data_IF_317243205571
#
_entry.id   IF_317243205571
#
_cell.length_a   1.000
_cell.length_b   1.000
_cell.length_c   1.000
_cell.angle_alpha   90.00
_cell.angle_beta   90.00
_cell.angle_gamma   90.00
#
_symmetry.space_group_name_H-M   'P 1'
#
loop_
_entity.id
_entity.type
_entity.pdbx_description
1 polymer ?
#
# COMPACT_ATOMS: atom_id res chain seq x y z
N UNK A 1 28.44 10.35 -12.56
CA UNK A 1 28.34 10.32 -10.93
C UNK A 1 29.09 9.20 -10.46
N UNK A 2 29.82 9.62 -9.58
CA UNK A 2 30.94 8.41 -9.10
C UNK A 2 30.63 7.38 -8.39
N UNK A 3 30.47 6.36 -8.57
CA UNK A 3 29.08 5.07 -7.52
C UNK A 3 29.27 5.81 -5.88
N UNK A 4 30.73 5.95 -5.56
CA UNK A 4 30.24 6.78 -4.14
C UNK A 4 29.38 7.40 -4.05
N UNK A 5 29.27 8.47 -4.92
CA UNK A 5 28.27 9.63 -4.72
C UNK A 5 26.50 9.04 -4.93
N UNK A 6 26.45 8.27 -5.59
CA UNK A 6 25.19 7.43 -6.04
C UNK A 6 24.79 6.54 -4.77
N UNK A 7 26.21 6.16 -3.96
CA UNK A 7 25.64 5.41 -2.75
C UNK A 7 25.56 6.38 -1.62
N UNK A 8 26.27 7.15 -1.09
CA UNK A 8 25.43 8.17 -0.27
C UNK A 8 24.38 8.82 -0.39
N UNK A 9 23.60 9.17 -2.00
CA UNK A 9 22.31 9.65 -2.57
C UNK A 9 21.51 8.64 -1.95
N UNK A 10 21.56 7.46 -2.01
CA UNK A 10 20.56 6.14 -1.68
C UNK A 10 20.47 6.24 0.03
N UNK A 11 21.68 5.89 0.95
CA UNK A 11 21.57 6.22 2.02
C UNK A 11 20.56 7.41 2.46
N UNK A 12 21.22 8.25 2.53
CA UNK A 12 20.54 9.74 2.42
C UNK A 12 18.90 9.66 2.15
N UNK A 13 18.56 9.20 0.27
CA UNK A 13 17.33 8.95 0.52
C UNK A 13 16.76 8.09 1.41
N UNK A 14 16.93 6.88 1.78
CA UNK A 14 16.59 5.77 2.33
C UNK A 14 16.14 6.53 3.94
N UNK A 15 17.37 7.01 4.26
CA UNK A 15 16.95 7.61 5.94
C UNK A 15 15.93 8.49 5.75
N UNK A 16 15.62 9.66 4.88
CA UNK A 16 14.60 10.86 4.70
C UNK A 16 13.29 10.15 4.56
N UNK A 17 13.07 8.81 3.63
CA UNK A 17 11.96 7.86 3.38
C UNK A 17 11.70 7.48 4.63
N UNK A 18 12.57 6.95 5.51
CA UNK A 18 12.06 6.38 6.64
C UNK A 18 11.85 7.16 7.72
N UNK A 19 12.57 7.85 8.04
CA UNK A 19 12.23 8.94 9.10
C UNK A 19 10.80 9.93 8.34
N UNK A 20 10.50 10.23 7.01
CA UNK A 20 9.45 10.52 6.46
C UNK A 20 8.29 9.83 6.79
N UNK A 21 8.34 8.77 6.41
CA UNK A 21 7.05 7.61 6.54
C UNK A 21 6.61 7.59 8.21
N UNK A 22 7.60 7.37 9.32
CA UNK A 22 6.98 7.54 10.56
C UNK A 22 6.84 8.61 10.96
N UNK A 23 6.98 10.14 10.85
CA UNK A 23 6.55 11.20 10.84
C UNK A 23 5.36 11.00 10.64
N UNK A 24 5.24 10.76 9.13
CA UNK A 24 3.30 10.95 8.76
C UNK A 24 2.99 10.06 9.25
N UNK A 25 3.46 8.55 9.60
CA UNK A 25 2.06 7.67 10.25
C UNK A 25 1.76 8.60 11.69
N UNK A 26 2.78 8.66 12.46
CA UNK A 26 2.52 8.85 13.53
C UNK A 26 1.64 10.16 13.51
N UNK A 27 1.45 11.46 13.19
CA UNK A 27 0.68 12.66 13.39
C UNK A 27 -0.39 12.50 12.62
N UNK A 28 -0.87 11.42 10.98
CA UNK A 28 -1.65 10.73 10.91
C UNK A 28 -2.44 10.41 11.76
N UNK A 29 -2.13 9.35 12.62
CA UNK A 29 -2.83 8.44 13.87
C UNK A 29 -3.43 9.86 14.92
N UNK A 30 -2.84 10.12 15.47
CA UNK A 30 -3.10 11.26 16.31
C UNK A 30 -3.95 12.28 15.61
N UNK A 31 -3.68 12.48 14.49
CA UNK A 31 -5.11 13.56 13.95
C UNK A 31 -6.31 12.76 13.81
N UNK A 32 -6.18 11.89 13.51
CA UNK A 32 -7.47 10.56 13.41
C UNK A 32 -8.15 10.82 14.39
N UNK A 33 -7.02 10.02 15.81
CA UNK A 33 -7.58 9.79 17.17
C UNK A 33 -8.67 10.78 17.62
N UNK A 34 -8.03 11.95 17.62
CA UNK A 34 -8.27 13.33 17.90
C UNK A 34 -9.83 13.45 17.19
N UNK A 35 -10.15 13.32 16.26
CA UNK A 35 -11.67 12.89 15.19
C UNK A 35 -12.30 12.08 15.29
N UNK A 36 -11.92 10.75 16.11
CA UNK A 36 -12.85 9.83 16.18
C UNK A 36 -12.75 9.29 15.17
N UNK A 37 -11.92 8.75 14.48
CA UNK A 37 -11.40 7.82 13.24
C UNK A 37 -10.84 7.03 13.70
N UNK A 38 -11.67 5.61 13.48
CA UNK A 38 -10.87 3.52 14.06
C UNK A 38 -9.69 4.39 13.55
N UNK A 39 -8.73 3.32 14.41
CA UNK A 39 -7.69 3.28 14.12
C UNK A 39 -7.16 1.83 12.47
N UNK A 40 -8.96 1.09 12.65
CA UNK A 40 -8.69 0.41 11.34
C UNK A 40 -8.62 1.35 10.25
N UNK A 41 -9.58 2.29 9.67
CA UNK A 41 -9.81 3.04 8.60
C UNK A 41 -8.63 4.02 8.41
N UNK A 42 -7.77 4.51 9.45
CA UNK A 42 -6.53 4.94 9.96
C UNK A 42 -5.36 4.44 8.70
N UNK A 43 -5.51 2.87 9.12
CA UNK A 43 -4.65 1.82 8.70
C UNK A 43 -4.40 1.67 7.30
N UNK A 44 -5.90 1.71 7.34
CA UNK A 44 -5.70 1.17 5.42
C UNK A 44 -5.95 2.26 4.23
N UNK A 45 -6.27 3.35 5.08
CA UNK A 45 -6.50 4.97 4.50
C UNK A 45 -5.06 5.47 4.30
N UNK A 46 -4.71 6.70 5.77
CA UNK A 46 -3.65 7.27 5.51
C UNK A 46 -2.46 6.47 5.80
N UNK A 47 -2.38 5.80 6.28
CA UNK A 47 -0.95 4.46 6.26
C UNK A 47 -1.03 4.22 5.45
N UNK A 48 -1.29 3.32 4.55
CA UNK A 48 -1.47 2.41 3.38
C UNK A 48 -1.12 3.87 2.32
N UNK A 49 -2.12 4.49 2.36
CA UNK A 49 -1.46 5.46 1.10
C UNK A 49 -0.09 6.03 1.42
N UNK A 50 0.38 6.66 2.20
CA UNK A 50 1.82 7.13 2.66
C UNK A 50 2.88 6.21 2.95
N UNK A 51 3.10 5.40 2.87
CA UNK A 51 3.43 3.95 3.19
C UNK A 51 4.19 3.38 1.53
N UNK A 52 3.11 3.75 0.52
CA UNK A 52 2.79 3.77 -0.95
C UNK A 52 3.10 4.96 -1.80
N UNK A 53 3.31 5.91 -1.07
CA UNK A 53 3.82 7.07 -2.05
C UNK A 53 5.38 6.59 -2.93
N UNK A 54 5.80 6.34 -2.21
CA UNK A 54 7.35 5.75 -3.20
C UNK A 54 6.95 5.27 -4.44
N UNK A 55 6.20 3.96 -4.14
CA UNK A 55 6.01 3.09 -5.02
C UNK A 55 5.22 4.13 -6.17
N UNK A 56 4.29 4.48 -6.02
CA UNK A 56 3.50 5.59 -6.75
C UNK A 56 4.48 6.58 -7.26
N UNK A 57 4.93 7.10 -6.54
CA UNK A 57 6.07 8.35 -7.57
C UNK A 57 6.85 7.25 -8.54
N UNK A 58 7.68 6.01 -7.80
CA UNK A 58 8.66 5.22 -8.98
C UNK A 58 7.42 4.95 -10.52
N UNK A 59 6.04 4.35 -10.06
CA UNK A 59 5.49 4.00 -11.35
C UNK A 59 5.18 4.79 -11.74
N UNK A 60 4.75 6.35 -11.24
CA UNK A 60 4.06 7.63 -12.41
C UNK A 60 5.51 7.81 -13.18
N UNK A 61 6.53 7.78 -12.62
CA UNK A 61 7.87 8.17 -13.26
C UNK A 61 8.18 7.91 -14.20
N UNK A 62 7.89 6.32 -13.54
CA UNK A 62 8.33 5.25 -15.26
C UNK A 62 7.95 5.36 -16.09
N UNK A 63 6.32 5.52 -16.13
CA UNK A 63 5.43 5.67 -17.54
C UNK A 63 5.59 6.51 -17.75
N UNK A 64 5.82 8.06 -17.25
CA UNK A 64 6.11 9.17 -17.84
C UNK A 64 7.38 9.05 -18.95
N UNK A 65 8.17 8.17 -18.59
CA UNK A 65 9.86 7.93 -19.42
C UNK A 65 9.56 6.35 -20.03
N UNK A 66 8.10 5.94 -20.19
CA UNK A 66 7.91 4.78 -21.28
C UNK A 66 8.43 3.92 -20.47
N UNK A 67 8.75 3.55 -19.63
CA UNK A 67 9.20 2.63 -18.99
C UNK A 67 7.84 1.70 -18.24
N UNK A 68 7.06 1.18 -19.01
CA UNK A 68 5.74 0.73 -18.43
C UNK A 68 5.92 -0.63 -17.91
N UNK A 69 6.96 -1.41 -18.24
CA UNK A 69 7.56 -2.94 -17.47
C UNK A 69 7.95 -2.80 -15.94
N UNK A 70 8.45 -1.35 -15.97
CA UNK A 70 9.44 -0.72 -14.67
C UNK A 70 8.32 -0.46 -13.51
N UNK A 71 7.02 0.00 -14.07
CA UNK A 71 5.86 0.12 -13.39
C UNK A 71 5.29 -0.32 -13.03
N UNK A 72 4.81 -1.51 -13.77
CA UNK A 72 3.74 -2.74 -13.70
C UNK A 72 4.81 -3.54 -12.80
N UNK A 73 5.88 -3.47 -13.05
CA UNK A 73 6.83 -4.78 -12.43
C UNK A 73 6.92 -3.67 -10.25
N UNK A 74 7.23 -3.20 -10.53
CA UNK A 74 6.88 -2.05 -9.06
C UNK A 74 6.19 -2.73 -8.29
N UNK A 75 4.75 -2.49 -8.99
CA UNK A 75 3.48 -2.57 -8.69
C UNK A 75 2.90 -3.83 -8.07
N UNK A 76 3.43 -4.96 -9.01
CA UNK A 76 3.01 -6.36 -8.43
C UNK A 76 4.23 -6.58 -7.52
N UNK A 77 5.62 -6.21 -7.93
CA UNK A 77 6.35 -6.75 -7.21
C UNK A 77 6.40 -6.26 -5.82
N UNK A 78 6.04 -4.97 -4.95
CA UNK A 78 5.60 -4.28 -3.56
C UNK A 78 4.94 -5.13 -3.43
N UNK A 79 3.60 -5.82 -3.99
CA UNK A 79 2.80 -6.46 -3.95
C UNK A 79 2.93 -7.86 -2.69
N UNK A 80 3.49 -8.34 -3.50
CA UNK A 80 4.57 -9.89 -3.49
C UNK A 80 5.28 -9.63 -2.58
N UNK A 81 6.18 -8.60 -2.03
CA UNK A 81 6.99 -8.50 -1.11
C UNK A 81 6.08 -7.84 0.46
N UNK A 82 5.24 -7.11 -0.12
CA UNK A 82 4.22 -6.94 1.15
C UNK A 82 3.92 -8.19 1.85
N UNK A 83 2.92 -9.37 0.77
CA UNK A 83 2.46 -10.72 1.69
C UNK A 83 3.86 -11.19 2.02
N UNK A 84 4.35 -11.60 1.06
CA UNK A 84 5.23 -12.82 0.89
C UNK A 84 6.76 -12.69 1.59
N UNK A 85 6.64 -11.60 2.02
CA UNK A 85 8.03 -11.20 2.53
C UNK A 85 7.48 -10.58 4.26
N UNK A 86 6.98 -9.29 4.20
CA UNK A 86 6.81 -8.35 5.20
C UNK A 86 5.11 -9.09 6.05
N UNK A 87 4.45 -9.63 5.51
CA UNK A 87 3.36 -9.92 5.97
C UNK A 87 3.65 -11.71 6.95
N UNK A 88 3.92 -12.19 6.31
CA UNK A 88 5.10 -13.46 6.64
C UNK A 88 6.27 -13.17 7.99
N UNK A 89 6.95 -12.29 7.57
CA UNK A 89 7.88 -11.88 8.66
C UNK A 89 7.17 -11.63 10.00
N UNK A 90 6.09 -10.74 9.54
CA UNK A 90 5.75 -9.74 10.99
C UNK A 90 4.91 -11.58 11.61
N UNK A 91 4.14 -12.25 11.35
CA UNK A 91 3.42 -13.13 11.37
C UNK A 91 4.38 -14.23 12.47
N UNK A 92 5.41 -14.12 12.02
CA UNK A 92 6.54 -15.63 11.83
C UNK A 92 7.31 -14.92 13.60
N UNK A 93 7.60 -13.74 13.87
CA UNK A 93 8.07 -12.71 14.92
C UNK A 93 7.08 -13.09 15.99
N UNK A 94 5.96 -12.61 15.60
CA UNK A 94 4.77 -12.61 16.25
C UNK A 94 4.39 -13.57 17.30
N UNK A 95 4.71 -14.60 16.17
CA UNK A 95 3.98 -16.12 16.64
C UNK A 95 5.19 -16.50 17.70
N UNK A 96 6.44 -16.57 17.70
CA UNK A 96 7.58 -17.32 18.06
C UNK A 96 7.70 -15.76 19.30
N UNK A 97 7.48 -14.68 19.00
CA UNK A 97 8.03 -14.09 20.44
C UNK A 97 7.17 -13.77 21.08
N UNK A 98 5.76 -14.02 20.76
CA UNK A 98 4.77 -13.09 21.51
C UNK A 98 4.05 -14.68 21.87
N UNK A 99 4.29 -15.54 21.66
CA UNK A 99 3.22 -16.77 21.15
C UNK A 99 1.72 -16.73 20.84
N UNK A 100 1.52 -15.80 20.25
CA UNK A 100 -0.09 -15.96 20.21
C UNK A 100 -0.06 -15.32 18.48
N UNK A 101 -1.30 -15.72 17.94
CA UNK A 101 -1.82 -15.58 16.89
C UNK A 101 -2.09 -14.05 16.55
N UNK A 102 -2.07 -13.77 15.04
CA UNK A 102 -2.77 -12.54 14.81
C UNK A 102 -3.87 -12.66 14.17
N UNK A 103 -4.90 -12.16 14.91
CA UNK A 103 -6.07 -12.44 14.59
C UNK A 103 -6.89 -11.28 13.66
N UNK A 104 -7.29 -11.91 13.16
CA UNK A 104 -7.92 -10.89 11.91
C UNK A 104 -9.23 -10.48 12.51
N UNK A 105 -9.75 -9.06 12.40
CA UNK A 105 -10.62 -8.39 12.69
C UNK A 105 -11.67 -8.55 11.40
N UNK A 106 -12.76 -8.65 11.77
CA UNK A 106 -14.51 -9.24 11.17
C UNK A 106 -13.94 -8.68 9.67
N UNK A 107 -13.54 -6.92 10.06
CA UNK A 107 -13.28 -5.72 8.30
C UNK A 107 -12.43 -6.46 7.86
N UNK A 108 -11.14 -6.75 8.01
CA UNK A 108 -10.05 -7.61 7.39
C UNK A 108 -10.21 -8.40 6.64
N UNK A 109 -11.62 -9.45 6.82
CA UNK A 109 -12.06 -10.34 5.86
C UNK A 109 -11.94 -9.89 4.98
N UNK A 110 -13.33 -8.85 4.31
CA UNK A 110 -13.67 -8.00 3.86
C UNK A 110 -12.81 -7.17 2.77
N UNK A 111 -11.64 -6.71 3.05
CA UNK A 111 -10.31 -6.20 2.22
C UNK A 111 -9.57 -7.00 2.23
N UNK A 112 -9.61 -7.88 2.44
CA UNK A 112 -8.68 -9.14 1.49
C UNK A 112 -9.75 -9.71 0.53
N UNK A 113 -11.21 -9.33 0.43
CA UNK A 113 -12.07 -9.76 -0.81
C UNK A 113 -11.92 -9.49 -2.05
N UNK A 114 -11.51 -7.70 -1.35
CA UNK A 114 -11.49 -6.33 -2.40
C UNK A 114 -10.11 -6.54 -2.93
N UNK A 115 -9.31 -7.05 -1.86
CA UNK A 115 -7.56 -6.91 -2.62
C UNK A 115 -7.65 -8.59 -3.41
N UNK A 116 -8.33 -9.43 -3.29
CA UNK A 116 -8.64 -10.40 -4.46
C UNK A 116 -8.85 -10.15 -5.36
N UNK A 117 -10.12 -9.50 -5.41
CA UNK A 117 -10.58 -8.99 -6.87
C UNK A 117 -10.27 -7.98 -7.71
N UNK A 118 -9.55 -7.41 -7.25
CA UNK A 118 -8.91 -6.12 -7.44
C UNK A 118 -7.09 -7.02 -8.30
N UNK A 119 -6.37 -7.99 -7.56
CA UNK A 119 -5.64 -8.81 -8.15
C UNK A 119 -5.96 -9.53 -9.09
N UNK A 120 -6.85 -10.63 -9.49
CA UNK A 120 -7.61 -10.93 -10.00
C UNK A 120 -8.14 -10.19 -11.64
N UNK A 121 -8.62 -8.89 -11.75
CA UNK A 121 -8.93 -8.08 -12.66
C UNK A 121 -7.65 -7.65 -12.79
N UNK A 122 -6.22 -6.94 -12.06
CA UNK A 122 -5.04 -6.75 -12.78
C UNK A 122 -4.84 -8.05 -13.80
N UNK A 123 -4.81 -9.30 -13.28
CA UNK A 123 -4.12 -10.56 -14.41
C UNK A 123 -5.26 -10.46 -15.62
N UNK A 124 -6.10 -10.35 -15.26
CA UNK A 124 -7.20 -10.11 -16.59
C UNK A 124 -7.42 -8.95 -17.62
N UNK A 125 -7.12 -7.70 -16.86
CA UNK A 125 -6.60 -6.25 -17.89
C UNK A 125 -4.85 -6.79 -18.95
N UNK A 126 -3.79 -7.51 -18.02
CA UNK A 126 -2.84 -7.46 -18.06
C UNK A 126 -2.70 -8.58 -19.41
N UNK A 127 -3.55 -9.61 -19.82
CA UNK A 127 -3.23 -10.30 -20.57
C UNK A 127 -2.53 -10.08 -22.21
N UNK A 128 -2.95 -8.85 -22.37
CA UNK A 128 -2.31 -8.24 -23.85
C UNK A 128 -1.06 -7.77 -23.29
N UNK A 129 -0.37 -7.71 -21.91
CA UNK A 129 0.19 -7.05 -21.63
C UNK A 129 0.68 -5.37 -21.83
N UNK A 130 -0.64 -5.18 -21.83
CA UNK A 130 -0.56 -3.56 -21.88
C UNK A 130 -2.21 -3.20 -20.66
N UNK A 131 -1.24 -2.57 -20.37
CA UNK A 131 -2.85 -1.52 -18.99
C UNK A 131 -3.28 -0.64 -19.60
N UNK A 132 -4.61 -0.35 -20.68
CA UNK A 132 -5.26 0.64 -21.59
C UNK A 132 -5.74 1.96 -20.50
N UNK A 133 -5.36 2.87 -20.59
CA UNK A 133 -6.19 4.13 -19.89
C UNK A 133 -7.63 3.69 -19.10
N UNK A 134 -8.48 3.29 -20.30
CA UNK A 134 -10.00 2.77 -19.92
C UNK A 134 -9.50 1.95 -18.86
N UNK A 135 -8.83 0.87 -18.37
CA UNK A 135 -8.66 -0.19 -17.59
C UNK A 135 -8.10 0.62 -16.66
N UNK A 136 -7.19 1.85 -16.56
CA UNK A 136 -6.81 2.32 -15.39
C UNK A 136 -7.75 3.25 -14.75
N UNK A 137 -8.50 3.66 -15.27
CA UNK A 137 -10.08 4.35 -14.92
C UNK A 137 -10.64 3.53 -14.22
N UNK A 138 -11.04 2.42 -14.63
CA UNK A 138 -11.88 1.38 -13.85
C UNK A 138 -11.04 0.85 -12.39
N UNK A 139 -9.51 1.16 -12.57
CA UNK A 139 -9.19 0.44 -11.09
C UNK A 139 -9.24 1.68 -10.17
N UNK A 140 -9.24 3.31 -10.72
CA UNK A 140 -9.18 4.15 -9.99
C UNK A 140 -10.86 4.66 -9.09
N UNK A 141 -11.55 4.30 -10.16
CA UNK A 141 -13.13 4.23 -9.72
C UNK A 141 -13.40 3.11 -8.79
N UNK A 142 -12.97 2.21 -9.03
CA UNK A 142 -12.74 1.01 -7.74
C UNK A 142 -12.54 1.30 -6.65
N UNK A 143 -11.09 1.77 -6.54
CA UNK A 143 -10.54 2.45 -5.49
C UNK A 143 -10.96 3.51 -4.38
N UNK A 144 -11.59 4.20 -5.47
CA UNK A 144 -12.56 5.63 -5.22
C UNK A 144 -14.04 4.64 -3.74
N UNK A 145 -14.65 4.20 -4.74
CA UNK A 145 -15.67 2.90 -4.38
C UNK A 145 -15.46 2.55 -2.98
N UNK A 146 -14.01 2.04 -2.98
CA UNK A 146 -13.36 1.09 -1.87
C UNK A 146 -13.29 2.30 -0.75
N UNK A 147 -12.57 3.41 -0.95
CA UNK A 147 -12.69 4.10 0.37
C UNK A 147 -14.07 4.71 0.42
N UNK A 148 -14.92 5.39 -0.49
CA UNK A 148 -16.16 5.41 0.20
C UNK A 148 -16.85 4.82 1.00
N UNK A 149 -16.67 3.71 0.65
CA UNK A 149 -17.27 2.46 1.28
C UNK A 149 -16.69 2.41 3.07
N UNK A 150 -15.30 2.47 2.72
CA UNK A 150 -14.53 2.47 4.54
C UNK A 150 -15.26 3.27 5.13
N UNK A 151 -15.18 5.03 4.68
CA UNK A 151 -15.95 5.81 5.51
C UNK A 151 -16.98 5.36 5.92
N UNK A 152 -18.21 4.92 5.06
CA UNK A 152 -19.20 4.74 5.87
C UNK A 152 -19.45 3.45 6.43
N UNK A 153 -18.55 2.70 7.00
CA UNK A 153 -17.72 1.30 7.77
C UNK A 153 -17.80 2.50 9.01
N UNK A 154 -16.88 2.97 9.12
CA UNK A 154 -16.41 3.76 10.21
C UNK A 154 -17.41 4.83 10.84
N UNK A 155 -18.45 5.28 10.30
CA UNK A 155 -18.96 5.79 10.63
C UNK A 155 -20.58 5.21 11.60
N UNK A 156 -20.57 3.82 11.39
CA UNK A 156 -21.49 3.01 12.56
C UNK A 156 -20.76 2.69 13.98
N UNK A 157 -21.60 4.09 14.41
CA UNK A 157 -21.44 3.54 16.08
C UNK A 157 -21.01 1.96 16.84
N UNK A 158 -20.20 1.72 17.19
CA UNK A 158 -20.28 0.06 17.54
C UNK A 158 -21.34 0.07 18.23
#
# INVERSE_FOLDING_TARGET
>A
MSLLIAFVILILGFILLTKGADYFIENSAIFAEDRGISPHVVGVTIVAFGTSLPELLVSIISSFQNHNDLALGNIVGSNISNIGLVLASASFIFHYTLRSNIEPEDDTNKDSYVMLVAALLLIFFAQDNLISFSEGLIFFILYILYLVSLYFRSSKPA
#
